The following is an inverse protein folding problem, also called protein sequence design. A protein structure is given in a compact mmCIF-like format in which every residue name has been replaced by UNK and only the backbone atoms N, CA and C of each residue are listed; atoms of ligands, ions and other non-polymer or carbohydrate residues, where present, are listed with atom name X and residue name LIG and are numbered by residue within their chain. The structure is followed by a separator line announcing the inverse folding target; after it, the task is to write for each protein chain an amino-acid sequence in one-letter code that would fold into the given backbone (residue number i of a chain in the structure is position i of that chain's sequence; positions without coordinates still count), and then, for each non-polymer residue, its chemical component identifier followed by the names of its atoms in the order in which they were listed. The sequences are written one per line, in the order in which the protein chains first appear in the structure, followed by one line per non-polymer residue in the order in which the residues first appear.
data_IF_890974602675
#
_entry.id   IF_890974602675
#
_cell.length_a   1.000
_cell.length_b   1.000
_cell.length_c   1.000
_cell.angle_alpha   90.00
_cell.angle_beta   90.00
_cell.angle_gamma   90.00
#
_symmetry.space_group_name_H-M   'P 1'
#
loop_
_entity.id
_entity.type
_entity.pdbx_description
1 polymer ?
#
# COMPACT_ATOMS: atom_id res chain seq x y z
N UNK A 1 14.01 18.42 -6.01
CA UNK A 1 13.95 16.80 -6.36
C UNK A 1 12.53 16.75 -5.46
N UNK A 2 11.38 16.35 -6.14
CA UNK A 2 9.86 16.86 -5.80
C UNK A 2 9.84 15.68 -4.60
N UNK A 3 9.52 15.95 -3.01
CA UNK A 3 8.90 15.30 -2.13
C UNK A 3 7.67 15.21 -2.26
N UNK A 4 6.77 15.50 -3.27
CA UNK A 4 5.41 15.28 -3.08
C UNK A 4 5.11 14.84 -3.93
N UNK A 5 5.27 13.50 -3.95
CA UNK A 5 4.79 12.29 -5.29
C UNK A 5 4.53 10.69 -4.18
N UNK A 6 4.48 11.29 -2.89
CA UNK A 6 4.31 9.88 -2.10
C UNK A 6 2.87 9.84 -1.63
N UNK A 7 2.01 9.98 -2.80
CA UNK A 7 0.74 10.23 -2.32
C UNK A 7 0.16 9.20 -1.52
N UNK A 8 0.56 7.58 -1.84
CA UNK A 8 0.28 6.48 -1.21
C UNK A 8 1.16 6.51 0.29
N UNK A 9 0.88 5.93 0.98
CA UNK A 9 1.65 5.61 2.81
C UNK A 9 1.43 3.83 2.86
N UNK A 10 1.60 2.80 1.96
CA UNK A 10 1.44 1.79 1.81
C UNK A 10 2.79 1.32 2.39
N UNK A 11 3.74 1.75 2.10
CA UNK A 11 5.36 1.37 2.20
C UNK A 11 5.43 1.54 3.70
N UNK A 12 4.72 2.53 4.45
CA UNK A 12 4.94 3.22 5.72
C UNK A 12 4.28 2.00 6.47
N UNK A 13 2.89 1.99 6.08
CA UNK A 13 1.97 1.07 7.01
C UNK A 13 2.33 -0.58 7.26
N UNK A 14 2.88 -0.62 6.28
CA UNK A 14 2.89 -2.20 6.36
C UNK A 14 4.45 -2.18 6.70
N UNK A 15 5.27 -1.54 7.15
CA UNK A 15 6.62 -1.57 8.32
C UNK A 15 6.04 -1.01 9.24
N UNK A 16 5.06 -0.42 9.55
CA UNK A 16 4.45 0.17 11.17
C UNK A 16 3.21 -1.19 11.46
N UNK A 17 3.21 -1.37 10.69
CA UNK A 17 2.28 -3.18 10.87
C UNK A 17 3.07 -4.43 11.19
N UNK A 18 4.94 -4.12 10.93
CA UNK A 18 5.16 -5.40 10.59
C UNK A 18 5.10 -6.68 9.30
N UNK A 19 4.83 -6.01 8.31
CA UNK A 19 4.25 -6.77 7.44
C UNK A 19 5.35 -6.90 6.24
N UNK A 20 5.41 -8.09 5.59
CA UNK A 20 6.23 -7.93 4.24
C UNK A 20 5.15 -7.78 2.97
N UNK A 21 5.32 -6.81 2.56
CA UNK A 21 4.92 -6.98 0.53
C UNK A 21 4.43 -8.02 0.47
N UNK A 22 5.09 -8.95 0.58
CA UNK A 22 5.26 -10.74 -0.43
C UNK A 22 3.49 -10.94 0.45
N UNK A 23 3.77 -10.80 2.25
CA UNK A 23 2.41 -11.23 2.60
C UNK A 23 1.50 -10.53 1.89
N UNK A 24 1.02 -9.22 1.76
CA UNK A 24 0.33 -8.33 1.57
C UNK A 24 -0.17 -8.77 -0.56
N UNK A 25 0.60 -9.16 -0.94
CA UNK A 25 0.24 -9.84 -2.19
C UNK A 25 -0.21 -11.05 -2.36
N UNK A 26 -0.03 -12.28 -1.12
CA UNK A 26 -0.63 -12.96 -0.90
C UNK A 26 -1.67 -13.43 -0.46
N UNK A 27 -2.31 -11.97 0.51
CA UNK A 27 -3.54 -11.57 0.67
C UNK A 27 -4.68 -11.44 -0.12
N UNK A 28 -3.97 -10.30 -0.91
CA UNK A 28 -4.68 -9.74 -2.23
C UNK A 28 -5.09 -10.76 -3.81
N UNK A 29 -4.40 -11.65 -3.44
CA UNK A 29 -4.13 -12.68 -4.59
C UNK A 29 -3.50 -12.00 -5.81
N UNK A 30 -2.20 -11.25 -5.50
CA UNK A 30 -1.76 -10.51 -6.51
C UNK A 30 -0.39 -10.64 -6.25
N UNK A 31 0.01 -10.54 -7.79
CA UNK A 31 1.62 -10.40 -7.52
C UNK A 31 2.46 -9.41 -7.17
N UNK A 32 3.68 -10.17 -6.10
CA UNK A 32 4.50 -9.27 -5.28
C UNK A 32 5.18 -8.13 -6.12
N UNK A 33 5.21 -8.27 -7.26
CA UNK A 33 5.84 -7.28 -8.19
C UNK A 33 4.86 -6.08 -8.68
N UNK A 34 3.41 -6.46 -8.22
CA UNK A 34 2.18 -5.04 -8.17
C UNK A 34 2.63 -4.55 -7.03
N UNK A 35 2.38 -5.25 -5.89
CA UNK A 35 2.54 -4.54 -4.75
C UNK A 35 3.66 -4.20 -4.53
N UNK A 36 4.91 -4.12 -5.07
CA UNK A 36 6.47 -3.47 -5.09
C UNK A 36 6.03 -1.93 -5.54
N UNK A 37 5.80 -2.22 -7.11
CA UNK A 37 5.34 -0.98 -7.73
C UNK A 37 4.13 0.19 -6.79
N UNK A 38 3.38 -0.81 -6.44
CA UNK A 38 2.05 0.66 -5.40
C UNK A 38 3.49 0.71 -3.97
N UNK A 39 4.57 0.08 -3.25
CA UNK A 39 4.83 0.66 -2.80
C UNK A 39 6.32 1.60 -3.20
N UNK A 40 6.52 1.59 -4.61
CA UNK A 40 7.75 2.88 -4.84
C UNK A 40 6.88 3.81 -5.86
N UNK A 41 5.52 3.58 -5.64
CA UNK A 41 4.42 4.93 -6.06
C UNK A 41 4.38 4.82 -7.57
N UNK A 42 4.82 4.12 -8.17
CA UNK A 42 5.33 3.40 -9.79
C UNK A 42 3.41 3.40 -10.27
N UNK A 43 2.80 2.29 -9.53
CA UNK A 43 1.58 2.74 -9.80
C UNK A 43 0.88 2.65 -8.78
N UNK A 44 -0.47 3.11 -8.48
CA UNK A 44 -1.57 3.24 -7.46
C UNK A 44 -2.88 2.45 -7.44
N UNK A 45 -3.06 1.66 -6.37
CA UNK A 45 -3.54 0.95 -5.91
C UNK A 45 -4.92 1.02 -6.49
N UNK A 46 -6.59 0.90 -7.21
CA UNK A 46 -7.80 1.32 -7.50
C UNK A 46 -8.16 1.41 -5.77
N UNK A 47 -9.62 2.39 -5.65
CA UNK A 47 -10.23 2.47 -4.49
C UNK A 47 -10.18 1.49 -3.69
N UNK A 48 -10.69 0.15 -4.97
CA UNK A 48 -11.31 -1.08 -3.97
C UNK A 48 -10.21 -1.62 -3.18
N UNK A 49 -9.16 -1.92 -3.78
CA UNK A 49 -7.45 -2.55 -3.12
C UNK A 49 -7.39 -1.35 -2.40
N UNK A 50 -7.62 -0.22 -2.02
CA UNK A 50 -7.26 0.27 -0.89
C UNK A 50 -7.80 0.16 -0.29
N UNK A 51 -9.18 0.01 -0.03
CA UNK A 51 -10.36 -0.39 0.91
C UNK A 51 -9.65 -1.98 1.60
N UNK A 52 -9.30 -2.77 0.85
CA UNK A 52 -8.71 -4.34 0.94
C UNK A 52 -7.46 -3.95 2.06
N UNK A 53 -6.71 -3.09 1.71
CA UNK A 53 -5.63 -3.38 2.34
C UNK A 53 -6.04 -2.51 3.30
N UNK A 54 -6.56 -1.51 3.53
CA UNK A 54 -7.16 -0.93 4.71
C UNK A 54 -7.60 -2.38 5.73
N UNK A 55 -8.67 -2.83 5.60
CA UNK A 55 -8.91 -4.22 6.18
C UNK A 55 -8.21 -4.94 6.53
N UNK A 56 -7.31 -5.31 5.54
CA UNK A 56 -6.31 -6.13 6.16
C UNK A 56 -5.22 -5.97 6.82
N UNK A 57 -5.10 -4.37 6.93
CA UNK A 57 -3.97 -3.95 7.53
C UNK A 57 -4.35 -3.14 9.00
N UNK A 58 -6.02 -3.46 9.06
CA UNK A 58 -6.94 -2.52 10.46
C UNK A 58 -6.43 -1.32 10.72
N UNK A 59 -6.31 -0.91 9.64
CA UNK A 59 -6.25 0.87 9.25
C UNK A 59 -7.00 1.96 8.56
N UNK A 60 -7.33 2.84 8.87
CA UNK A 60 -8.31 3.75 8.46
C UNK A 60 -7.58 4.12 6.89
N UNK A 61 -8.46 4.09 5.50
CA UNK A 61 -7.62 4.44 4.18
C UNK A 61 -7.33 5.84 4.48
N UNK A 62 -7.47 6.50 4.53
CA UNK A 62 -6.90 7.64 5.31
C UNK A 62 -4.99 8.03 5.82
N UNK A 63 -4.75 6.83 6.13
CA UNK A 63 -3.23 6.48 6.40
C UNK A 63 -2.85 5.85 5.50
N UNK A 64 -3.32 4.99 4.60
CA UNK A 64 -2.60 4.62 3.14
C UNK A 64 -2.83 5.60 2.20
N UNK A 65 -3.38 6.96 2.48
CA UNK A 65 -3.18 7.99 1.32
C UNK A 65 -2.57 9.21 2.02
N UNK A 66 -2.11 10.18 1.33
CA UNK A 66 -1.62 11.67 1.76
C UNK A 66 -2.59 12.79 0.78
N UNK A 67 -3.13 13.61 1.44
CA UNK A 67 -3.50 14.93 0.43
C UNK A 67 -2.61 15.79 0.37
#
# INVERSE_FOLDING_TARGET
MDKDKNLNRIKAVLAEKHVTSKWLAEQLGKSTCTVSKWCSQKTQPDLQTINQISKLLDVKRSELIVD
#
